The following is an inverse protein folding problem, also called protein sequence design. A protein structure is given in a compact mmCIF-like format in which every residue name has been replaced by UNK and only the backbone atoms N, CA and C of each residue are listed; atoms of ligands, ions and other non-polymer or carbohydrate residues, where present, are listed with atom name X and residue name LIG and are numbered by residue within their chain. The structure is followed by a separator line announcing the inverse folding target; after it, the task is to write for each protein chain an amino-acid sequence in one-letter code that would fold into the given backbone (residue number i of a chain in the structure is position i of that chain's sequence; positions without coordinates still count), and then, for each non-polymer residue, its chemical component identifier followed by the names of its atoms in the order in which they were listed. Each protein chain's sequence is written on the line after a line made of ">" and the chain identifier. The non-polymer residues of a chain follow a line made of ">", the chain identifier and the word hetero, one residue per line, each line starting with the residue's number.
data_IF_419899695052
#
_entry.id   IF_419899695052
#
_cell.length_a   1.000
_cell.length_b   1.000
_cell.length_c   1.000
_cell.angle_alpha   90.00
_cell.angle_beta   90.00
_cell.angle_gamma   90.00
#
_symmetry.space_group_name_H-M   'P 1'
#
loop_
_entity.id
_entity.type
_entity.pdbx_description
1 polymer ?
#
# COMPACT_ATOMS: atom_id res chain seq x y z
N UNK A 1 -11.75 -32.64 -13.47
CA UNK A 1 -12.50 -32.32 -12.19
C UNK A 1 -13.69 -31.24 -12.89
N UNK A 2 -13.31 -30.08 -13.75
CA UNK A 2 -14.64 -29.28 -13.66
C UNK A 2 -15.78 -29.53 -14.84
N UNK A 3 -15.91 -30.89 -15.20
CA UNK A 3 -16.89 -30.60 -16.08
C UNK A 3 -18.64 -31.42 -15.68
N UNK A 4 -18.43 -30.99 -14.21
CA UNK A 4 -19.53 -31.56 -13.39
C UNK A 4 -20.37 -30.76 -12.73
N UNK A 5 -19.99 -29.13 -13.21
CA UNK A 5 -20.52 -28.29 -12.23
C UNK A 5 -22.01 -27.63 -12.55
N UNK A 6 -22.99 -27.93 -12.44
CA UNK A 6 -24.58 -27.45 -12.65
C UNK A 6 -24.76 -26.15 -13.11
N UNK A 7 -25.07 -25.81 -14.22
CA UNK A 7 -25.18 -24.43 -14.90
C UNK A 7 -25.54 -23.62 -13.56
N UNK A 8 -26.83 -23.82 -12.99
CA UNK A 8 -27.43 -23.04 -11.79
C UNK A 8 -26.14 -22.77 -11.24
N UNK A 9 -25.45 -23.50 -10.60
CA UNK A 9 -23.96 -23.00 -9.43
C UNK A 9 -23.18 -22.24 -10.31
N UNK A 10 -22.93 -22.37 -11.49
CA UNK A 10 -22.01 -21.44 -12.19
C UNK A 10 -22.58 -20.23 -12.53
N UNK A 11 -24.01 -19.37 -12.54
CA UNK A 11 -24.33 -18.29 -12.82
C UNK A 11 -24.82 -17.95 -11.27
N UNK A 12 -24.91 -18.91 -10.33
CA UNK A 12 -24.92 -18.50 -9.01
C UNK A 12 -23.14 -17.84 -8.32
N UNK A 13 -22.42 -18.43 -8.78
CA UNK A 13 -21.00 -17.85 -8.42
C UNK A 13 -20.48 -16.76 -9.32
N UNK A 14 -21.16 -16.55 -10.88
CA UNK A 14 -20.57 -15.67 -11.49
C UNK A 14 -21.52 -14.19 -10.80
N UNK A 15 -23.28 -14.50 -10.82
CA UNK A 15 -23.68 -13.62 -9.70
C UNK A 15 -23.31 -12.92 -8.52
N UNK A 16 -22.42 -14.03 -8.05
CA UNK A 16 -21.67 -13.73 -6.36
C UNK A 16 -20.54 -12.76 -6.51
N UNK A 17 -19.42 -13.46 -7.60
CA UNK A 17 -18.40 -12.48 -8.26
C UNK A 17 -18.78 -11.09 -8.72
N UNK A 18 -20.29 -10.96 -9.36
CA UNK A 18 -20.81 -9.21 -9.97
C UNK A 18 -21.09 -9.02 -8.58
N UNK A 19 -21.50 -9.63 -7.70
CA UNK A 19 -22.05 -8.39 -6.59
C UNK A 19 -21.04 -8.49 -5.60
N UNK A 20 -19.93 -8.70 -5.58
CA UNK A 20 -18.42 -8.65 -4.54
C UNK A 20 -18.06 -7.61 -4.99
N UNK A 21 -17.87 -7.73 -6.58
CA UNK A 21 -17.06 -6.77 -7.64
C UNK A 21 -17.89 -4.98 -7.56
N UNK A 22 -19.10 -4.88 -6.75
CA UNK A 22 -19.78 -3.65 -7.36
C UNK A 22 -20.12 -3.31 -6.11
N UNK A 23 -19.61 -3.53 -5.36
CA UNK A 23 -20.01 -3.23 -3.90
C UNK A 23 -18.71 -2.40 -3.17
N UNK A 24 -18.45 -1.04 -3.61
CA UNK A 24 -18.05 0.12 -3.62
C UNK A 24 -17.11 -0.21 -1.87
N UNK A 25 -17.78 -0.60 -1.05
CA UNK A 25 -17.77 -0.91 0.14
C UNK A 25 -16.34 -1.57 0.62
N UNK A 26 -16.17 -2.88 -0.15
CA UNK A 26 -15.58 -4.35 -0.73
C UNK A 26 -14.03 -3.75 -1.51
N UNK A 27 -14.65 -3.08 -2.09
CA UNK A 27 -13.46 -2.41 -3.25
C UNK A 27 -12.36 -1.23 -2.55
N UNK A 28 -13.32 -0.02 -1.61
CA UNK A 28 -12.56 0.45 -0.65
C UNK A 28 -11.63 -0.08 0.02
N UNK A 29 -12.45 -1.53 1.07
CA UNK A 29 -11.18 -2.22 1.75
C UNK A 29 -9.90 -2.87 1.23
N UNK A 30 -10.46 -3.35 0.42
CA UNK A 30 -9.42 -4.52 -1.05
C UNK A 30 -8.19 -3.46 -0.96
N UNK A 31 -8.48 -1.47 -1.65
CA UNK A 31 -7.23 -0.64 -1.33
C UNK A 31 -6.75 -1.08 -0.59
N UNK A 32 -7.70 -0.17 0.80
CA UNK A 32 -6.79 -0.28 2.10
C UNK A 32 -6.04 -1.52 2.33
N UNK A 33 -5.89 -2.83 1.77
CA UNK A 33 -5.01 -3.70 1.93
C UNK A 33 -3.98 -3.98 1.80
N UNK A 34 -4.30 -3.45 -0.07
CA UNK A 34 -2.71 -4.42 -0.92
C UNK A 34 -2.18 -3.00 -0.38
N UNK A 35 -2.07 -2.02 -0.67
CA UNK A 35 -1.03 -1.14 -0.26
C UNK A 35 -0.15 -1.18 0.92
N UNK A 36 -0.87 -1.47 1.96
CA UNK A 36 0.10 -2.18 3.57
C UNK A 36 0.71 -3.36 3.39
N UNK A 37 0.36 -4.34 2.45
CA UNK A 37 0.76 -5.37 2.39
C UNK A 37 2.78 -5.46 1.31
N UNK A 38 2.23 -4.94 0.40
CA UNK A 38 3.80 -4.24 -0.08
C UNK A 38 4.62 -3.40 1.05
N UNK A 39 4.30 -2.30 1.82
CA UNK A 39 4.95 -2.10 2.35
C UNK A 39 5.35 -2.80 3.79
N UNK A 40 4.10 -3.33 4.40
CA UNK A 40 4.82 -4.56 5.42
C UNK A 40 6.19 -5.79 4.61
N UNK A 41 5.72 -5.99 3.53
CA UNK A 41 7.11 -6.88 3.31
C UNK A 41 8.12 -5.91 3.09
N UNK A 42 8.45 -4.71 2.54
CA UNK A 42 9.71 -3.75 2.99
C UNK A 42 9.96 -4.00 4.43
N UNK A 43 8.91 -3.65 5.26
CA UNK A 43 9.49 -3.29 7.10
C UNK A 43 9.87 -4.27 7.45
N UNK A 44 9.45 -6.02 7.21
CA UNK A 44 10.22 -7.41 6.90
C UNK A 44 11.80 -7.58 6.29
N UNK A 45 12.09 -6.63 5.96
CA UNK A 45 13.07 -6.72 5.01
C UNK A 45 13.97 -5.75 5.09
N UNK A 46 14.14 -4.69 6.09
CA UNK A 46 15.09 -3.78 6.76
C UNK A 46 16.36 -4.32 7.32
N UNK A 47 16.64 -5.18 7.84
CA UNK A 47 17.52 -6.09 8.03
C UNK A 47 18.49 -6.84 7.06
N UNK A 48 18.24 -7.11 6.15
CA UNK A 48 18.75 -7.74 4.91
C UNK A 48 19.15 -6.60 3.89
N UNK A 49 18.46 -5.24 3.79
CA UNK A 49 19.12 -3.97 3.42
C UNK A 49 20.00 -3.33 3.92
N UNK A 50 19.92 -3.43 5.59
CA UNK A 50 20.59 -2.97 6.30
C UNK A 50 22.39 -3.94 5.99
N UNK A 51 22.30 -5.17 6.38
CA UNK A 51 23.69 -5.81 6.01
C UNK A 51 23.88 -6.32 4.70
N UNK A 52 23.05 -6.18 3.59
CA UNK A 52 23.55 -6.07 1.98
C UNK A 52 24.38 -4.62 1.86
N UNK A 53 23.62 -3.50 2.98
CA UNK A 53 24.58 -2.05 2.11
C UNK A 53 25.37 -2.13 3.22
N UNK A 54 25.89 -2.70 4.00
CA UNK A 54 27.03 -2.42 5.48
C UNK A 54 26.56 -1.54 5.85
N UNK A 55 25.41 -1.28 6.51
CA UNK A 55 25.05 0.24 7.16
C UNK A 55 25.33 0.27 8.68
N UNK A 56 25.46 0.75 9.54
CA UNK A 56 25.63 0.73 11.16
C UNK A 56 24.37 1.46 11.46
N UNK A 57 23.81 1.16 12.66
CA UNK A 57 22.20 1.47 13.30
C UNK A 57 22.37 2.55 12.85
N UNK A 58 23.23 3.74 13.23
CA UNK A 58 22.54 5.70 12.90
C UNK A 58 22.81 5.61 11.13
N UNK A 59 23.18 4.72 10.34
CA UNK A 59 23.01 5.21 9.20
C UNK A 59 21.99 4.80 8.65
N UNK A 60 21.41 3.12 9.15
CA UNK A 60 20.39 2.98 8.72
C UNK A 60 19.18 4.03 9.24
N UNK A 61 18.97 4.28 10.39
CA UNK A 61 18.00 5.33 10.70
C UNK A 61 18.23 6.43 9.96
N UNK A 62 19.01 7.06 9.90
CA UNK A 62 19.25 8.23 8.93
C UNK A 62 18.45 7.93 7.37
N UNK A 63 19.18 6.94 7.10
CA UNK A 63 18.27 6.59 5.43
C UNK A 63 16.72 5.86 5.62
N UNK A 64 16.31 5.60 6.79
CA UNK A 64 14.74 5.28 6.79
C UNK A 64 14.47 6.50 7.64
N UNK A 65 15.24 7.47 7.83
CA UNK A 65 14.45 9.25 7.51
C UNK A 65 13.67 9.23 6.40
N UNK A 66 14.28 9.23 5.51
CA UNK A 66 13.36 9.56 3.87
C UNK A 66 12.22 9.38 3.89
N UNK A 67 11.45 8.24 4.53
CA UNK A 67 9.88 8.13 4.09
C UNK A 67 8.98 9.02 5.00
N UNK A 68 9.54 9.32 6.39
CA UNK A 68 8.56 10.35 7.54
C UNK A 68 8.82 11.93 6.31
N UNK A 69 10.03 12.37 6.41
CA UNK A 69 10.57 13.62 5.75
C UNK A 69 9.74 13.40 4.55
N UNK A 70 9.67 12.77 3.16
CA UNK A 70 8.92 12.48 2.49
C UNK A 70 7.22 12.93 2.89
N UNK A 71 6.71 12.20 3.52
CA UNK A 71 5.69 12.19 3.87
C UNK A 71 5.06 13.85 4.42
N UNK A 72 6.23 14.58 5.60
CA UNK A 72 6.02 15.30 6.03
C UNK A 72 6.15 16.49 4.93
N UNK A 73 6.66 16.22 4.25
CA UNK A 73 7.03 17.44 3.32
C UNK A 73 5.90 17.95 2.30
N UNK A 74 5.21 16.39 1.98
CA UNK A 74 3.75 16.34 0.83
C UNK A 74 2.66 16.62 2.02
N UNK A 75 2.60 16.57 2.73
CA UNK A 75 1.59 16.78 3.90
C UNK A 75 0.19 17.62 3.63
N UNK A 76 1.42 19.02 3.77
CA UNK A 76 0.72 20.75 3.95
C UNK A 76 0.17 20.74 1.87
N UNK A 77 0.38 20.20 0.90
CA UNK A 77 0.64 20.37 -0.06
C UNK A 77 -0.49 19.09 -0.88
N UNK A 78 -0.90 18.22 -0.14
CA UNK A 78 -1.47 17.26 -0.67
C UNK A 78 -3.26 17.33 -0.92
N UNK A 79 -3.66 18.45 0.43
CA UNK A 79 -5.01 18.80 0.07
C UNK A 79 -5.13 19.93 -1.88
N UNK A 80 -4.23 20.45 -1.81
CA UNK A 80 -4.34 21.26 -2.45
C UNK A 80 -4.39 20.68 -4.43
N UNK A 81 -2.93 19.09 -3.97
CA UNK A 81 -3.13 18.14 -5.14
C UNK A 81 -4.02 17.53 -5.42
N UNK A 82 -4.86 17.01 -4.47
CA UNK A 82 -5.86 16.41 -4.85
C UNK A 82 -7.32 17.09 -5.26
N UNK A 83 -7.59 18.57 -4.85
CA UNK A 83 -8.55 19.28 -5.51
C UNK A 83 -7.93 19.87 -7.19
N UNK A 84 -6.50 20.01 -7.06
CA UNK A 84 -6.40 20.16 -8.72
C UNK A 84 -6.43 19.13 -9.62
N UNK A 85 -5.90 17.44 -9.26
CA UNK A 85 -5.97 17.47 -10.31
C UNK A 85 -6.91 15.86 -9.46
N UNK A 86 -7.47 15.56 -8.64
CA UNK A 86 -8.62 14.78 -8.64
C UNK A 86 -8.53 13.49 -7.74
N UNK A 87 -9.07 12.94 -6.78
CA UNK A 87 -8.63 12.30 -6.27
C UNK A 87 -8.40 10.77 -7.23
N UNK A 88 -9.06 10.48 -8.06
CA UNK A 88 -9.13 9.35 -9.11
C UNK A 88 -7.33 9.33 -9.66
N UNK A 89 -7.06 10.36 -9.95
CA UNK A 89 -5.29 10.74 -11.17
C UNK A 89 -4.18 10.48 -10.15
N UNK A 90 -4.97 10.80 -8.56
CA UNK A 90 -3.72 10.65 -7.49
C UNK A 90 -3.84 9.30 -7.81
N UNK A 91 -5.30 8.82 -6.95
CA UNK A 91 -4.89 6.83 -7.44
C UNK A 91 -3.98 6.14 -8.16
N UNK A 92 -4.51 6.95 -9.46
CA UNK A 92 -4.41 6.02 -10.91
C UNK A 92 -2.50 6.10 -10.53
N UNK A 93 -1.79 7.29 -10.31
CA UNK A 93 -0.31 7.50 -10.44
C UNK A 93 0.19 7.43 -8.94
N UNK A 94 -0.13 7.35 -8.56
CA UNK A 94 0.04 7.17 -6.79
C UNK A 94 0.60 5.85 -6.59
N UNK A 95 -0.29 4.71 -7.34
CA UNK A 95 0.04 3.24 -6.75
C UNK A 95 1.01 2.80 -7.91
N UNK A 96 1.30 3.25 -9.17
CA UNK A 96 2.72 2.63 -9.62
C UNK A 96 3.18 3.25 -8.81
N UNK A 97 3.14 4.73 -8.53
CA UNK A 97 4.89 5.20 -8.62
C UNK A 97 5.26 4.49 -6.69
N UNK A 98 4.53 4.63 -5.94
CA UNK A 98 4.81 3.85 -4.57
C UNK A 98 4.73 2.65 -4.78
N UNK A 99 4.86 1.35 -6.03
CA UNK A 99 5.20 0.42 -5.83
C UNK A 99 6.41 0.15 -6.56
N UNK A 100 6.36 1.04 -7.69
CA UNK A 100 8.05 1.05 -8.17
C UNK A 100 8.86 2.18 -7.26
N UNK A 101 8.42 2.62 -6.13
CA UNK A 101 9.55 3.31 -5.58
C UNK A 101 9.80 2.06 -4.57
N UNK A 102 9.02 1.18 -3.75
CA UNK A 102 9.35 0.07 -2.78
C UNK A 102 10.46 -0.93 -3.91
N UNK A 103 9.96 -1.18 -5.30
CA UNK A 103 10.87 -2.20 -5.63
C UNK A 103 12.71 -1.44 -5.95
N UNK A 104 12.72 -0.05 -5.94
CA UNK A 104 13.63 0.82 -6.52
C UNK A 104 14.49 0.43 -4.88
N UNK A 105 14.10 -0.17 -3.77
CA UNK A 105 14.95 -0.27 -3.20
C UNK A 105 15.50 -1.18 -3.19
N UNK A 106 15.11 -2.30 -3.77
CA UNK A 106 16.24 -3.08 -3.88
C UNK A 106 17.72 -3.24 -5.15
N UNK A 107 17.70 -2.03 -5.49
CA UNK A 107 18.91 -1.41 -6.71
C UNK A 107 19.31 0.19 -5.75
N UNK A 108 18.92 0.41 -4.52
CA UNK A 108 20.19 0.95 -3.55
C UNK A 108 21.10 0.62 -3.50
N UNK A 109 22.40 1.67 -3.52
CA UNK A 109 23.72 0.90 -3.14
C UNK A 109 24.42 2.16 -1.97
N UNK A 110 23.72 2.70 -1.10
CA UNK A 110 24.27 2.90 0.07
C UNK A 110 23.09 4.19 0.83
N UNK A 111 23.61 4.46 2.09
CA UNK A 111 22.68 5.72 2.64
C UNK A 111 21.89 6.54 1.42
N UNK A 112 22.62 7.53 0.75
CA UNK A 112 21.55 8.69 0.47
C UNK A 112 20.70 8.07 -0.99
N UNK A 113 20.98 7.42 -1.35
CA UNK A 113 20.30 6.41 -2.42
C UNK A 113 19.35 5.68 -1.82
N UNK A 114 19.39 5.19 -0.34
CA UNK A 114 18.26 4.29 0.45
C UNK A 114 17.18 5.75 0.92
N UNK A 115 18.04 6.80 0.95
CA UNK A 115 16.73 7.77 1.86
C UNK A 115 16.34 8.46 0.35
N UNK A 116 16.84 8.80 -0.41
CA UNK A 116 16.09 9.07 -1.60
C UNK A 116 14.87 8.33 -2.17
N UNK A 117 15.25 7.19 -2.27
CA UNK A 117 14.47 6.25 -2.15
C UNK A 117 12.96 6.01 -1.63
N UNK A 118 13.14 6.02 0.14
CA UNK A 118 12.15 5.57 0.38
C UNK A 118 11.71 7.96 1.62
N UNK A 119 12.19 8.70 0.62
CA UNK A 119 11.33 9.71 0.01
C UNK A 119 10.72 9.50 -0.58
N UNK A 120 11.23 9.36 -1.69
CA UNK A 120 9.84 9.07 -2.65
C UNK A 120 8.82 8.05 -2.32
N UNK A 121 9.27 7.07 -1.74
CA UNK A 121 7.76 5.90 -0.71
C UNK A 121 6.96 6.92 0.20
N UNK A 122 7.66 7.95 1.10
CA UNK A 122 7.06 8.90 1.53
C UNK A 122 6.12 9.94 1.16
N UNK A 123 6.98 10.64 0.03
CA UNK A 123 5.65 11.50 -1.01
C UNK A 123 4.59 10.75 -1.71
N UNK A 124 4.71 9.66 -2.27
CA UNK A 124 3.73 9.25 -2.86
C UNK A 124 2.96 8.06 -1.85
N UNK A 125 3.25 7.95 -0.38
CA UNK A 125 2.12 7.56 0.70
C UNK A 125 1.44 8.19 1.18
N UNK A 126 1.98 9.49 1.26
CA UNK A 126 1.32 10.78 1.70
C UNK A 126 -0.22 11.90 0.97
N UNK A 127 0.28 11.00 -0.41
CA UNK A 127 -0.93 11.78 -0.96
C UNK A 127 -2.08 10.15 -1.35
N UNK A 128 -1.60 9.48 -1.82
CA UNK A 128 -2.15 7.91 -1.31
C UNK A 128 -3.44 7.81 -0.40
N UNK A 129 -2.66 8.24 0.99
CA UNK A 129 -3.48 8.03 2.02
C UNK A 129 -4.43 8.85 2.23
N UNK A 130 -4.19 10.41 1.88
CA UNK A 130 -5.09 11.13 1.94
C UNK A 130 -6.35 11.30 0.76
N UNK A 131 -5.91 10.50 -0.33
CA UNK A 131 -6.56 10.38 -1.25
C UNK A 131 -7.56 9.04 -1.15
N UNK A 132 -6.99 7.72 -0.83
CA UNK A 132 -7.78 6.94 0.01
C UNK A 132 -8.57 6.91 1.29
N UNK A 133 -8.04 7.95 1.82
CA UNK A 133 -9.02 8.60 2.88
C UNK A 133 -10.65 9.24 2.60
N UNK A 134 -10.29 10.16 1.63
CA UNK A 134 -11.28 10.99 1.28
C UNK A 134 -12.19 10.19 0.46
N UNK A 135 -11.89 9.19 -0.52
CA UNK A 135 -12.35 8.23 -1.64
C UNK A 135 -13.39 7.52 -0.53
N UNK A 136 -12.59 6.97 0.56
CA UNK A 136 -13.97 5.82 1.84
C UNK A 136 -14.33 7.03 2.32
N UNK A 137 -14.50 8.36 2.95
CA UNK A 137 -15.66 9.11 3.46
C UNK A 137 -16.66 9.48 1.93
N UNK A 138 -15.89 9.67 0.97
CA UNK A 138 -17.12 9.98 0.11
C UNK A 138 -18.20 8.29 0.03
N UNK A 139 -17.68 7.28 0.31
CA UNK A 139 -18.57 5.91 -0.06
C UNK A 139 -18.82 5.92 0.73
N UNK A 140 -18.47 6.27 2.52
CA UNK A 140 -19.48 6.42 3.79
C UNK A 140 -20.72 7.08 3.33
N UNK A 141 -20.58 7.80 3.27
CA UNK A 141 -21.85 9.56 2.72
C UNK A 141 -22.48 8.59 1.71
N UNK A 142 -21.93 8.56 0.44
CA UNK A 142 -22.93 7.42 -0.41
C UNK A 142 -23.80 5.93 0.30
N UNK A 143 -22.89 5.31 1.16
CA UNK A 143 -24.01 4.24 1.10
C UNK A 143 -24.75 4.26 2.95
N UNK A 144 -24.31 5.55 3.64
CA UNK A 144 -24.83 5.56 4.72
C UNK A 144 -24.42 4.76 5.93
N UNK A 145 -23.13 4.22 5.50
CA UNK A 145 -22.47 3.16 6.03
C UNK A 145 -20.80 3.63 6.69
N UNK A 146 -21.13 3.73 8.22
CA UNK A 146 -19.32 4.31 8.15
C UNK A 146 -18.25 2.54 8.42
N UNK A 147 -17.79 3.11 7.95
CA UNK A 147 -16.65 1.62 7.00
C UNK A 147 -15.33 1.86 7.38
N UNK A 148 -14.84 3.30 7.68
CA UNK A 148 -13.30 4.17 7.99
C UNK A 148 -12.69 3.34 8.93
N UNK A 149 -13.19 2.82 10.11
CA UNK A 149 -12.54 2.14 11.04
C UNK A 149 -12.28 0.51 10.64
N UNK A 150 -13.24 0.42 9.34
CA UNK A 150 -12.87 -1.04 9.01
C UNK A 150 -11.29 -0.97 7.84
N UNK A 151 -11.97 0.44 7.12
CA UNK A 151 -10.61 0.26 6.07
C UNK A 151 -9.10 0.54 6.91
N UNK A 152 -9.22 1.19 7.98
CA UNK A 152 -8.03 0.76 8.82
C UNK A 152 -7.83 -0.37 9.47
N UNK A 153 -8.39 -1.51 10.18
CA UNK A 153 -8.49 -2.44 9.98
C UNK A 153 -7.68 -3.67 8.82
N UNK A 154 -8.43 -3.38 7.51
CA UNK A 154 -7.63 -4.05 6.49
C UNK A 154 -6.50 -3.20 6.47
N UNK A 155 -5.66 -2.16 6.80
CA UNK A 155 -4.86 -1.51 6.68
C UNK A 155 -3.70 -2.26 7.77
N UNK A 156 -4.36 -2.36 8.90
CA UNK A 156 -3.37 -3.57 9.46
C UNK A 156 -3.27 -4.88 8.85
N UNK A 157 -4.48 -5.07 8.82
CA UNK A 157 -4.12 -6.78 8.45
C UNK A 157 -3.11 -6.70 7.37
N UNK A 158 -3.38 -5.77 6.05
CA UNK A 158 -2.58 -5.57 5.40
C UNK A 158 -0.67 -6.02 5.68
N UNK A 159 -0.51 -4.87 6.78
CA UNK A 159 0.87 -5.16 7.20
C UNK A 159 1.13 -6.29 7.44
N UNK A 160 0.37 -6.86 8.36
CA UNK A 160 0.46 -8.13 9.05
C UNK A 160 1.16 -9.22 7.83
N UNK A 161 0.05 -9.17 6.80
CA UNK A 161 0.22 -10.11 6.13
C UNK A 161 1.67 -10.03 5.13
N UNK A 162 1.74 -8.72 4.85
CA UNK A 162 2.97 -8.40 4.15
C UNK A 162 4.02 -8.57 4.80
N UNK A 163 3.97 -8.72 5.87
CA UNK A 163 5.60 -8.99 7.23
C UNK A 163 5.70 -10.12 7.14
N UNK A 164 4.85 -10.98 7.23
CA UNK A 164 5.06 -12.59 7.44
C UNK A 164 5.36 -13.12 6.07
N UNK A 165 4.71 -12.37 4.91
CA UNK A 165 5.08 -12.96 3.90
C UNK A 165 7.04 -12.18 3.32
N UNK A 166 7.22 -11.08 3.91
CA UNK A 166 8.50 -10.87 3.63
C UNK A 166 10.03 -11.72 4.83
N UNK A 167 8.90 -11.99 6.16
CA UNK A 167 10.01 -12.76 6.61
C UNK A 167 9.84 -14.72 6.22
N UNK A 168 8.96 -15.09 5.86
CA UNK A 168 8.60 -16.08 5.52
C UNK A 168 9.82 -16.45 3.99
N UNK A 169 9.93 -15.19 2.87
CA UNK A 169 11.01 -15.24 1.51
C UNK A 169 11.98 -14.95 2.24
N UNK A 170 12.47 -14.62 3.72
CA UNK A 170 13.91 -14.24 4.21
C UNK A 170 14.36 -15.66 4.41
N UNK A 171 13.61 -16.39 5.14
CA UNK A 171 13.96 -17.52 5.68
C UNK A 171 14.26 -18.56 4.60
N UNK A 172 14.11 -18.63 3.49
CA UNK A 172 14.19 -19.42 2.49
C UNK A 172 14.67 -19.47 1.70
N UNK A 173 16.27 -18.01 1.55
CA UNK A 173 17.44 -17.50 1.43
C UNK A 173 18.77 -17.48 2.47
N UNK A 174 18.22 -18.01 3.70
CA UNK A 174 18.97 -18.50 4.21
C UNK A 174 19.69 -19.77 4.98
#
# INVERSE_FOLDING_TARGET
>A
IFQNLPIHSIHKIIQMIKSISWNPTLQVMGIFFIQPVVFGVWLALIPEVQSGLNLDKSQLALGLMGAPTGMLMTLPFAGKTANTFGIRKILYVGFPVFFLSITLIGLVDGLYSLFLVLFLVGVSMSLLELALNVHAGRVEKHTRRVIMNRCHGFWSLGIMTGSLLGSALHSEST
#
